data_IF_010584819764
#
_entry.id   IF_010584819764
#
_cell.length_a   1.000
_cell.length_b   1.000
_cell.length_c   1.000
_cell.angle_alpha   90.00
_cell.angle_beta   90.00
_cell.angle_gamma   90.00
#
_symmetry.space_group_name_H-M   'P 1'
#
loop_
_entity.id
_entity.type
_entity.pdbx_description
1 polymer ?
#
# COMPACT_ATOMS: atom_id res chain seq x y z
N UNK A 1 -11.94 -6.17 8.65
CA UNK A 1 -10.80 -7.34 8.69
C UNK A 1 -12.25 -8.05 7.78
N UNK A 2 -12.10 -7.90 6.43
CA UNK A 2 -12.83 -8.59 5.57
C UNK A 2 -12.49 -9.65 4.56
N UNK A 3 -12.81 -11.25 5.16
CA UNK A 3 -12.56 -11.90 4.03
C UNK A 3 -13.59 -12.16 3.29
N UNK A 4 -13.37 -12.08 1.82
CA UNK A 4 -13.79 -12.63 0.28
C UNK A 4 -13.05 -13.04 0.07
N UNK A 5 -12.32 -14.36 0.20
CA UNK A 5 -11.65 -15.18 -0.87
C UNK A 5 -12.16 -15.51 -2.24
N UNK A 6 -11.73 -15.03 -3.11
CA UNK A 6 -11.85 -15.39 -4.13
C UNK A 6 -12.11 -13.84 -5.25
N UNK A 7 -11.65 -13.13 -5.60
CA UNK A 7 -11.61 -12.76 -7.03
C UNK A 7 -12.85 -12.45 -7.71
N UNK A 8 -13.98 -11.90 -6.64
CA UNK A 8 -15.04 -11.71 -7.65
C UNK A 8 -15.32 -10.67 -8.18
N UNK A 9 -14.25 -10.23 -9.15
CA UNK A 9 -15.04 -9.01 -9.95
C UNK A 9 -16.15 -9.10 -10.46
N UNK A 10 -17.39 -8.18 -10.06
CA UNK A 10 -18.45 -7.72 -11.05
C UNK A 10 -18.07 -7.31 -11.94
N UNK A 11 -18.34 -7.57 -13.38
CA UNK A 11 -17.91 -6.38 -14.77
C UNK A 11 -18.48 -5.33 -14.46
N UNK A 12 -17.72 -4.06 -13.93
CA UNK A 12 -18.03 -2.96 -13.49
C UNK A 12 -18.08 -1.97 -12.78
N UNK A 13 -17.85 -2.87 -11.48
CA UNK A 13 -18.24 -1.90 -9.92
C UNK A 13 -17.17 -2.05 -9.28
N UNK A 14 -16.35 -1.15 -9.02
CA UNK A 14 -15.36 -0.81 -7.89
C UNK A 14 -15.43 -1.23 -6.46
N UNK A 15 -16.80 -1.89 -5.84
CA UNK A 15 -16.94 -2.14 -4.71
C UNK A 15 -16.94 -3.30 -4.15
N UNK A 16 -16.42 -2.90 -2.50
CA UNK A 16 -16.11 -4.44 -2.08
C UNK A 16 -16.73 -5.32 -1.57
N UNK A 17 -17.17 -6.57 -1.69
CA UNK A 17 -17.75 -6.96 -1.02
C UNK A 17 -17.54 -7.15 0.61
N UNK A 18 -18.81 -6.50 1.28
CA UNK A 18 -18.82 -6.18 2.66
C UNK A 18 -20.07 -6.60 3.15
N UNK A 19 -20.20 -7.36 3.64
CA UNK A 19 -21.81 -8.42 3.87
C UNK A 19 -21.91 -6.98 5.23
N UNK A 20 -20.82 -7.26 6.09
CA UNK A 20 -21.18 -6.60 7.16
C UNK A 20 -20.89 -4.85 7.77
N UNK A 21 -20.44 -4.78 6.62
CA UNK A 21 -20.09 -3.09 6.22
C UNK A 21 -21.20 -2.04 6.06
N UNK A 22 -21.66 -1.63 6.70
CA UNK A 22 -22.63 -0.38 6.66
C UNK A 22 -23.26 0.29 5.57
N UNK A 23 -22.03 0.73 4.46
CA UNK A 23 -21.74 1.37 3.15
C UNK A 23 -21.28 1.14 2.33
N UNK A 24 -21.80 1.08 1.18
CA UNK A 24 -20.59 1.08 -0.07
C UNK A 24 -18.99 1.18 -0.03
N UNK A 25 -17.80 0.63 -0.09
CA UNK A 25 -16.76 0.99 -0.09
C UNK A 25 -16.21 1.18 -1.66
N UNK A 26 -15.55 1.49 -2.14
CA UNK A 26 -14.40 1.58 -3.17
C UNK A 26 -13.11 0.63 -2.78
N UNK A 27 -12.70 0.52 -3.21
CA UNK A 27 -11.19 -0.19 -2.87
C UNK A 27 -10.33 0.48 -2.82
N UNK A 28 -9.30 0.70 -2.09
CA UNK A 28 -8.07 1.85 -1.80
C UNK A 28 -6.82 1.12 -1.43
N UNK A 29 -5.98 1.16 -1.55
CA UNK A 29 -4.64 1.03 -1.51
C UNK A 29 -3.42 1.87 -1.00
N UNK A 30 -2.87 1.55 -0.11
CA UNK A 30 -1.53 2.31 0.55
C UNK A 30 -0.71 2.06 -0.08
N UNK A 31 0.57 2.94 -0.34
CA UNK A 31 1.39 2.62 -0.84
C UNK A 31 2.98 3.73 0.33
N UNK A 32 3.04 2.71 0.77
CA UNK A 32 4.07 2.93 1.97
C UNK A 32 5.66 2.70 1.78
N UNK A 33 6.33 3.59 1.90
CA UNK A 33 7.81 3.65 2.04
C UNK A 33 8.28 3.76 3.85
N UNK A 34 9.03 3.08 4.39
CA UNK A 34 9.33 3.27 5.71
C UNK A 34 10.43 2.29 5.85
N UNK A 35 11.39 2.17 6.99
CA UNK A 35 12.23 1.68 7.68
C UNK A 35 11.99 1.24 9.06
N UNK A 36 11.94 0.15 9.22
CA UNK A 36 11.24 -1.13 10.73
C UNK A 36 12.77 -0.50 11.42
N UNK A 37 13.69 -0.48 11.07
CA UNK A 37 14.81 -0.62 12.11
C UNK A 37 14.59 0.41 12.52
N UNK A 38 14.90 1.92 12.08
CA UNK A 38 14.54 2.61 12.67
C UNK A 38 12.93 3.55 13.13
N UNK A 39 11.77 2.64 12.56
CA UNK A 39 10.89 2.99 12.69
C UNK A 39 10.11 4.00 12.15
N UNK A 40 10.80 4.53 10.99
CA UNK A 40 10.93 5.96 10.31
C UNK A 40 9.87 5.61 9.05
N UNK A 41 8.98 6.56 8.64
CA UNK A 41 7.94 6.67 7.43
C UNK A 41 8.58 7.51 6.51
N UNK A 42 9.10 7.42 5.35
CA UNK A 42 9.52 8.30 4.51
C UNK A 42 8.63 8.73 3.30
N UNK A 43 7.58 8.18 3.26
CA UNK A 43 6.46 8.87 2.25
C UNK A 43 5.42 7.44 2.55
N UNK A 44 3.88 8.59 1.84
CA UNK A 44 2.59 7.22 2.03
C UNK A 44 1.72 8.02 0.89
N UNK A 45 1.45 7.10 0.35
CA UNK A 45 0.50 7.50 -0.37
C UNK A 45 -0.86 6.79 -0.21
N UNK A 46 -1.88 7.44 -0.96
CA UNK A 46 -3.35 6.58 -0.67
C UNK A 46 -4.32 6.76 -2.23
N UNK A 47 -3.97 5.62 -3.18
CA UNK A 47 -4.59 5.09 -4.27
C UNK A 47 -5.47 4.11 -4.52
N UNK A 48 -6.24 4.65 -6.10
CA UNK A 48 -6.95 3.32 -6.50
C UNK A 48 -6.69 2.75 -7.50
N UNK A 49 -7.27 1.09 -7.43
CA UNK A 49 -7.24 -0.23 -8.08
C UNK A 49 -6.81 0.82 -9.58
N UNK A 50 -7.85 1.74 -10.20
CA UNK A 50 -7.49 1.82 -11.18
C UNK A 50 -6.30 2.75 -11.93
N UNK A 51 -5.47 3.51 -10.80
CA UNK A 51 -4.22 3.82 -11.29
C UNK A 51 -3.20 2.80 -11.06
N UNK A 52 -2.69 2.67 -11.98
CA UNK A 52 -1.76 1.36 -12.47
C UNK A 52 -0.44 1.62 -11.98
N UNK A 53 -0.09 3.21 -12.50
CA UNK A 53 1.07 3.92 -11.94
C UNK A 53 0.97 4.86 -11.18
N UNK A 54 1.68 4.53 -9.80
CA UNK A 54 1.83 5.63 -8.56
C UNK A 54 2.55 5.99 -8.32
N UNK A 55 2.89 7.13 -8.58
CA UNK A 55 4.30 7.95 -8.25
C UNK A 55 4.11 8.68 -6.51
N UNK A 56 4.91 8.07 -6.18
CA UNK A 56 5.29 8.72 -4.26
C UNK A 56 6.54 9.43 -4.30
N UNK A 57 6.60 10.51 -4.07
CA UNK A 57 7.61 11.25 -3.25
C UNK A 57 8.13 11.01 -1.81
N UNK A 58 9.81 10.60 -1.41
CA UNK A 58 9.95 10.13 -0.47
C UNK A 58 11.01 11.32 -0.22
N UNK A 59 11.13 11.40 1.52
CA UNK A 59 12.43 11.64 1.65
C UNK A 59 13.08 11.40 2.15
N UNK A 60 14.52 11.63 1.27
CA UNK A 60 15.70 11.05 1.36
C UNK A 60 16.37 10.95 3.17
N UNK A 61 16.69 9.96 3.69
CA UNK A 61 17.24 9.53 4.43
C UNK A 61 18.49 10.62 4.93
N UNK A 62 18.61 11.13 6.08
CA UNK A 62 19.19 12.48 6.26
C UNK A 62 21.15 12.19 6.38
N UNK A 63 21.14 10.67 6.76
CA UNK A 63 22.49 10.20 6.81
C UNK A 63 23.29 9.53 5.49
N UNK A 64 24.37 10.23 4.59
CA UNK A 64 25.02 9.65 3.36
C UNK A 64 24.69 7.97 3.93
N UNK A 65 24.86 7.41 2.67
CA UNK A 65 25.05 5.88 2.48
C UNK A 65 24.16 5.13 2.14
N UNK A 66 24.13 3.66 2.24
CA UNK A 66 23.46 2.99 2.14
C UNK A 66 22.37 2.57 3.29
N UNK A 67 20.94 2.50 2.77
CA UNK A 67 19.96 2.57 3.33
C UNK A 67 18.79 1.48 2.86
N UNK A 68 18.95 0.62 4.02
CA UNK A 68 17.49 -0.35 3.39
C UNK A 68 16.13 0.01 3.85
N UNK A 69 15.36 0.53 3.06
CA UNK A 69 13.99 0.58 3.01
C UNK A 69 13.20 -0.84 2.60
N UNK A 70 11.55 -0.63 2.98
CA UNK A 70 10.89 -1.35 2.98
C UNK A 70 9.65 -0.87 2.25
N UNK A 71 9.16 -0.86 0.72
CA UNK A 71 8.19 -0.56 0.26
C UNK A 71 7.01 -1.64 0.54
N UNK A 72 5.77 -1.58 1.24
CA UNK A 72 4.58 -1.90 1.55
C UNK A 72 3.64 -1.16 0.71
N UNK A 73 2.27 -2.17 0.38
CA UNK A 73 1.09 -1.82 -0.66
C UNK A 73 0.29 -2.94 0.22
N UNK A 74 -0.46 -1.97 1.23
CA UNK A 74 -1.25 -2.39 1.81
C UNK A 74 -2.50 -1.88 1.54
N UNK A 75 -3.85 -3.13 1.84
CA UNK A 75 -5.39 -3.14 1.10
C UNK A 75 -6.01 -2.28 2.38
N UNK A 76 -6.51 -1.49 2.01
CA UNK A 76 -7.98 -1.02 3.45
C UNK A 76 -8.90 -1.83 3.49
N UNK A 77 -9.33 -2.73 2.50
CA UNK A 77 -10.52 -3.20 3.21
C UNK A 77 -10.06 -5.15 2.99
N UNK A 78 -9.49 -5.65 2.74
CA UNK A 78 -9.17 -6.49 2.29
C UNK A 78 -7.95 -6.99 3.20
N UNK A 79 -7.51 -8.42 4.17
CA UNK A 79 -6.73 -8.48 4.35
C UNK A 79 -5.94 -9.88 4.14
N UNK A 80 -4.39 -10.00 4.87
CA UNK A 80 -3.38 -10.82 4.07
C UNK A 80 -3.53 -10.47 2.36
N UNK A 81 -3.68 -9.46 2.30
CA UNK A 81 -3.52 -9.06 0.56
C UNK A 81 -2.26 -7.98 0.81
N UNK A 82 -1.75 -7.40 1.82
CA UNK A 82 -0.30 -6.63 2.15
C UNK A 82 1.18 -7.52 1.32
N UNK A 83 1.46 -6.97 0.15
CA UNK A 83 2.55 -6.81 -0.22
C UNK A 83 3.72 -6.14 0.24
N UNK A 84 5.13 -6.52 0.36
CA UNK A 84 6.39 -6.10 0.75
C UNK A 84 7.60 -6.40 0.19
N UNK A 85 8.31 -5.35 -0.15
CA UNK A 85 9.41 -5.03 -0.90
C UNK A 85 10.89 -4.48 -0.43
N UNK A 86 11.53 -5.43 -0.72
CA UNK A 86 12.67 -4.70 0.07
C UNK A 86 13.57 -3.23 -0.64
N UNK A 87 13.87 -2.24 -0.53
CA UNK A 87 14.65 -1.55 -1.56
C UNK A 87 15.62 -0.73 -0.96
N UNK A 88 16.28 -1.30 -1.79
CA UNK A 88 18.35 -0.32 -1.53
C UNK A 88 18.28 1.22 -1.77
N UNK A 89 18.49 1.91 -1.10
CA UNK A 89 18.72 3.28 -1.46
C UNK A 89 20.23 3.91 -1.27
N UNK A 90 20.69 4.38 -1.84
CA UNK A 90 22.65 5.16 -1.89
C UNK A 90 21.80 6.60 -2.18
N UNK A 91 22.19 7.23 -0.52
CA UNK A 91 21.89 8.31 -0.96
C UNK A 91 23.60 9.12 -0.56
N UNK A 92 23.58 10.48 -1.64
CA UNK A 92 25.37 10.50 -2.01
C UNK A 92 25.44 11.59 -1.13
#
# INVERSE_FOLDING_TARGET
MLICGSYCKTENNDVIKAPYFPFDKREQWWVVVGDTKVNKLYGIKRTSLTETNVKLDIEAPSMKGKHELTLYVVSDSYVSTDYQYKLELNVV
#
